data_IF_720016928231
#
_entry.id   IF_720016928231
#
_cell.length_a   1.000
_cell.length_b   1.000
_cell.length_c   1.000
_cell.angle_alpha   90.00
_cell.angle_beta   90.00
_cell.angle_gamma   90.00
#
_symmetry.space_group_name_H-M   'P 1'
#
loop_
_entity.id
_entity.type
_entity.pdbx_description
1 polymer ?
#
# COMPACT_ATOMS: atom_id res chain seq x y z
N UNK A 1 -20.92 -8.25 -2.17
CA UNK A 1 -20.92 -7.50 -1.30
C UNK A 1 -19.60 -7.07 -1.61
N UNK A 2 -19.10 -5.60 -1.31
CA UNK A 2 -18.07 -5.03 -2.28
C UNK A 2 -16.86 -5.29 -1.03
N UNK A 3 -16.06 -6.39 -1.24
CA UNK A 3 -14.79 -6.30 -0.49
C UNK A 3 -14.15 -5.16 -0.25
N UNK A 4 -14.53 -4.17 -1.32
CA UNK A 4 -13.53 -2.90 -0.64
C UNK A 4 -13.55 -1.93 0.43
N UNK A 5 -14.45 -2.13 1.74
CA UNK A 5 -15.21 -1.44 2.51
C UNK A 5 -14.36 -2.54 3.81
N UNK A 6 -13.69 -3.56 3.52
CA UNK A 6 -13.24 -4.43 4.44
C UNK A 6 -11.74 -3.84 4.88
N UNK A 7 -11.46 -3.53 3.10
CA UNK A 7 -9.52 -3.09 2.99
C UNK A 7 -8.92 -2.35 4.13
N UNK A 8 -9.50 -1.15 4.27
CA UNK A 8 -8.97 0.01 4.93
C UNK A 8 -9.20 -0.18 6.65
N UNK A 9 -9.88 -1.28 7.00
CA UNK A 9 -9.85 -1.67 8.61
C UNK A 9 -9.73 -2.29 9.17
N UNK A 10 -8.43 -3.41 8.28
CA UNK A 10 -8.12 -5.09 8.45
C UNK A 10 -6.81 -4.49 9.07
N UNK A 11 -6.30 -4.24 10.35
CA UNK A 11 -4.83 -4.05 11.17
C UNK A 11 -4.93 -5.28 11.47
N UNK A 12 -3.39 -5.86 10.65
CA UNK A 12 -3.37 -7.05 11.02
C UNK A 12 -3.03 -7.01 12.86
N UNK A 13 -3.47 -8.28 13.62
CA UNK A 13 -3.31 -8.68 14.85
C UNK A 13 -2.46 -9.95 15.35
N UNK A 14 -1.65 -9.63 16.23
CA UNK A 14 -0.95 -10.73 17.07
C UNK A 14 0.14 -10.58 17.29
N UNK A 15 1.02 -11.40 17.64
CA UNK A 15 2.66 -11.33 18.87
C UNK A 15 3.21 -10.44 17.76
N UNK A 16 4.00 -9.73 18.07
CA UNK A 16 5.38 -8.75 17.67
C UNK A 16 6.00 -9.80 16.14
N UNK A 17 6.38 -10.86 16.84
CA UNK A 17 7.01 -11.93 15.76
C UNK A 17 6.01 -12.12 14.45
N UNK A 18 4.82 -12.19 14.67
CA UNK A 18 3.72 -12.81 13.80
C UNK A 18 3.48 -11.36 12.85
N UNK A 19 3.56 -10.10 13.56
CA UNK A 19 3.45 -8.95 12.80
C UNK A 19 4.47 -8.53 12.18
N UNK A 20 6.17 -8.98 12.37
CA UNK A 20 7.06 -8.67 11.48
C UNK A 20 7.40 -9.55 10.30
N UNK A 21 6.23 -10.57 10.87
CA UNK A 21 7.13 -11.91 9.58
C UNK A 21 5.92 -11.36 8.63
N UNK A 22 4.69 -10.95 9.12
CA UNK A 22 3.87 -10.54 7.98
C UNK A 22 4.06 -9.29 7.18
N UNK A 23 5.21 -8.68 7.90
CA UNK A 23 4.96 -7.25 7.26
C UNK A 23 6.29 -7.26 6.49
N UNK A 24 7.32 -8.39 6.61
CA UNK A 24 8.26 -8.57 6.13
C UNK A 24 7.79 -9.04 4.26
N UNK A 25 6.83 -10.35 4.57
CA UNK A 25 6.19 -11.05 3.63
C UNK A 25 5.34 -10.22 2.92
N UNK A 26 4.91 -8.99 3.36
CA UNK A 26 3.93 -8.09 2.25
C UNK A 26 5.02 -7.37 1.84
N UNK A 27 6.30 -6.78 2.29
CA UNK A 27 6.93 -5.80 1.50
C UNK A 27 7.56 -6.77 0.18
N UNK A 28 7.81 -8.41 0.74
CA UNK A 28 8.72 -8.84 -0.03
C UNK A 28 7.39 -9.20 -1.42
N UNK A 29 6.55 -9.40 -1.32
CA UNK A 29 5.71 -9.74 -2.55
C UNK A 29 4.98 -8.58 -3.14
N UNK A 30 4.79 -7.20 -2.61
CA UNK A 30 4.79 -6.25 -3.35
C UNK A 30 5.53 -5.99 -4.16
N UNK A 31 6.88 -5.65 -3.84
CA UNK A 31 7.73 -5.52 -5.15
C UNK A 31 8.21 -6.71 -6.01
N UNK A 32 7.26 -7.85 -5.59
CA UNK A 32 7.81 -9.07 -6.38
C UNK A 32 6.40 -8.89 -7.86
N UNK A 33 5.05 -8.17 -7.55
CA UNK A 33 4.07 -7.84 -8.30
C UNK A 33 4.32 -6.49 -8.84
N UNK A 34 4.66 -6.11 -8.27
CA UNK A 34 4.95 -4.12 -8.66
C UNK A 34 6.79 -3.73 -8.85
N UNK A 35 7.11 -3.80 -10.26
CA UNK A 35 8.01 -3.11 -10.03
C UNK A 35 8.18 -1.72 -9.53
N UNK A 36 9.94 -1.05 -9.59
CA UNK A 36 9.79 0.79 -9.11
C UNK A 36 9.03 1.72 -10.11
N UNK A 37 8.95 0.91 -11.36
CA UNK A 37 8.94 1.89 -13.01
C UNK A 37 7.78 2.09 -12.57
N UNK A 38 6.91 0.67 -12.52
CA UNK A 38 5.33 0.42 -12.69
C UNK A 38 4.29 1.30 -11.40
N UNK A 39 5.79 1.29 -9.86
CA UNK A 39 4.88 2.17 -8.89
C UNK A 39 4.46 3.50 -9.17
N UNK A 40 5.50 4.39 -10.14
CA UNK A 40 6.00 5.27 -10.01
C UNK A 40 4.59 5.93 -10.90
N UNK A 41 4.47 5.23 -12.10
CA UNK A 41 3.50 5.33 -13.17
C UNK A 41 1.89 4.95 -12.44
N UNK A 42 1.81 3.69 -11.85
CA UNK A 42 0.66 3.77 -10.95
C UNK A 42 0.36 5.15 -9.70
N UNK A 43 1.04 5.65 -8.96
CA UNK A 43 0.74 6.57 -8.34
C UNK A 43 0.60 8.35 -8.91
N UNK A 44 1.51 8.14 -10.15
CA UNK A 44 1.09 9.24 -10.99
C UNK A 44 -0.72 9.14 -11.23
N UNK A 45 -1.09 7.95 -12.00
CA UNK A 45 -2.11 7.81 -12.50
C UNK A 45 -3.34 8.31 -11.35
N UNK A 46 -2.93 7.38 -10.10
CA UNK A 46 -4.09 8.02 -9.23
C UNK A 46 -4.25 9.46 -9.24
N UNK A 47 -2.73 9.81 -9.07
CA UNK A 47 -2.54 11.18 -8.70
C UNK A 47 -3.49 12.31 -9.95
N UNK A 48 -3.46 11.39 -11.15
CA UNK A 48 -4.37 12.07 -12.70
C UNK A 48 -5.77 12.14 -12.60
N UNK A 49 -6.29 11.07 -11.91
CA UNK A 49 -7.74 10.69 -11.79
C UNK A 49 -7.68 11.26 -10.05
N UNK A 50 -7.71 12.39 -9.30
CA UNK A 50 -7.43 13.07 -8.66
C UNK A 50 -7.92 14.57 -9.40
N UNK A 51 -6.80 14.59 -9.91
CA UNK A 51 -6.60 16.34 -10.35
C UNK A 51 -7.14 16.47 -11.79
N UNK A 52 -7.15 15.41 -12.66
CA UNK A 52 -7.57 16.09 -13.86
C UNK A 52 -8.79 14.99 -14.43
N UNK A 53 -9.66 14.57 -13.63
CA UNK A 53 -10.63 14.09 -13.69
C UNK A 53 -11.67 14.58 -15.05
N UNK A 54 -11.74 15.47 -15.43
CA UNK A 54 -13.02 16.35 -16.34
C UNK A 54 -11.89 16.52 -17.34
N UNK A 55 -10.88 15.88 -17.61
CA UNK A 55 -10.36 15.62 -19.17
C UNK A 55 -9.94 14.68 -19.69
N UNK A 56 -9.75 13.62 -18.97
CA UNK A 56 -9.15 12.13 -18.83
C UNK A 56 -9.86 11.12 -17.53
N UNK A 57 -10.61 10.20 -17.62
CA UNK A 57 -10.78 9.12 -16.84
C UNK A 57 -10.52 7.60 -17.39
N UNK A 58 -10.04 6.86 -16.80
CA UNK A 58 -10.04 5.72 -16.65
C UNK A 58 -11.05 4.84 -17.00
N UNK A 59 -10.55 3.80 -18.22
CA UNK A 59 -11.64 2.77 -18.57
C UNK A 59 -12.18 2.06 -17.58
N UNK A 60 -12.63 1.08 -17.69
CA UNK A 60 -13.32 -0.05 -16.01
C UNK A 60 -11.77 -1.07 -16.00
N UNK A 61 -11.37 -1.16 -16.56
CA UNK A 61 -10.17 -2.00 -16.59
C UNK A 61 -9.28 -1.69 -15.60
N UNK A 62 -8.89 -0.63 -16.25
CA UNK A 62 -7.78 0.46 -15.37
C UNK A 62 -8.27 1.19 -14.06
N UNK A 63 -9.19 1.56 -14.35
CA UNK A 63 -9.94 1.38 -12.61
C UNK A 63 -9.84 0.29 -12.00
N UNK A 64 -9.82 -0.84 -12.54
CA UNK A 64 -10.04 -1.98 -11.60
C UNK A 64 -8.70 -2.46 -11.54
N UNK A 65 -7.97 -2.06 -12.82
CA UNK A 65 -5.92 -2.46 -11.93
C UNK A 65 -5.52 -1.09 -10.50
N UNK A 66 -6.23 0.28 -10.90
CA UNK A 66 -6.10 0.85 -9.62
C UNK A 66 -6.25 0.67 -8.63
N UNK A 67 -7.32 0.19 -8.26
CA UNK A 67 -7.61 -0.38 -6.74
C UNK A 67 -7.10 -1.35 -6.33
N UNK A 68 -6.70 -2.14 -7.23
CA UNK A 68 -5.49 -3.23 -6.93
C UNK A 68 -4.57 -3.13 -6.55
N UNK A 69 -3.85 -1.78 -7.18
CA UNK A 69 -2.70 -1.19 -6.85
C UNK A 69 -2.77 -0.85 -5.36
N UNK A 70 -3.99 0.55 -5.38
CA UNK A 70 -4.00 1.23 -4.49
C UNK A 70 -4.14 0.13 -3.21
N UNK A 71 -4.70 -0.81 -3.10
CA UNK A 71 -5.04 -1.95 -2.07
C UNK A 71 -3.83 -2.54 -1.33
N UNK A 72 -2.77 -3.47 -2.25
CA UNK A 72 -1.49 -3.67 -2.37
C UNK A 72 -0.83 -2.66 -1.39
N UNK A 73 -0.70 -1.19 -2.55
CA UNK A 73 0.27 -0.12 -1.65
C UNK A 73 0.01 0.29 -0.27
N UNK A 74 -1.69 0.08 0.03
CA UNK A 74 -2.08 0.54 1.57
C UNK A 74 -1.35 -0.40 2.21
N UNK A 75 -1.56 -2.22 2.06
CA UNK A 75 -0.92 -3.15 2.57
C UNK A 75 0.31 -2.49 2.64
N UNK A 76 1.22 -2.33 1.81
CA UNK A 76 2.84 -2.06 2.26
C UNK A 76 2.80 -0.53 3.07
N UNK A 77 2.22 0.41 3.37
CA UNK A 77 1.99 1.44 3.99
C UNK A 77 2.01 0.88 5.80
N UNK A 78 1.05 -0.36 5.74
CA UNK A 78 0.90 -0.55 7.10
C UNK A 78 2.05 -1.60 7.25
N UNK A 79 2.91 -2.28 6.69
CA UNK A 79 4.01 -3.17 6.87
C UNK A 79 5.11 -2.11 7.05
N UNK A 80 5.53 -1.21 6.23
CA UNK A 80 6.61 -0.47 6.71
C UNK A 80 5.69 0.14 8.08
N UNK A 81 4.94 0.63 8.38
CA UNK A 81 4.75 1.73 9.80
C UNK A 81 4.74 0.35 10.79
N UNK A 82 4.76 -1.18 10.50
CA UNK A 82 5.05 -1.76 11.64
C UNK A 82 6.67 -2.18 11.88
N UNK A 83 7.59 -2.47 10.81
CA UNK A 83 8.90 -2.31 10.91
C UNK A 83 9.34 -1.19 10.93
N UNK A 84 8.79 -0.21 10.90
CA UNK A 84 9.69 1.22 10.82
C UNK A 84 8.81 2.38 11.68
N UNK A 85 7.79 2.49 12.16
CA UNK A 85 7.04 2.84 13.41
C UNK A 85 8.05 3.01 14.73
N UNK A 86 9.51 3.26 14.44
CA UNK A 86 10.20 4.26 15.35
C UNK A 86 9.54 5.17 15.47
N UNK A 87 8.31 5.59 16.22
CA UNK A 87 8.56 6.34 17.49
C UNK A 87 9.36 6.46 18.45
N UNK A 88 10.57 6.81 18.09
CA UNK A 88 11.01 7.35 19.18
C UNK A 88 10.96 6.71 20.73
N UNK A 89 11.01 5.45 21.11
CA UNK A 89 12.04 4.74 22.41
C UNK A 89 12.92 5.79 22.63
N UNK A 90 13.15 6.82 22.86
CA UNK A 90 14.04 7.62 23.49
C UNK A 90 15.90 7.04 23.29
N UNK A 91 16.50 6.64 22.62
CA UNK A 91 17.14 6.29 22.32
C UNK A 91 18.35 7.76 21.64
N UNK A 92 19.57 8.07 22.19
CA UNK A 92 20.10 8.63 21.60
C UNK A 92 20.89 8.25 20.22
N UNK A 93 21.50 8.90 19.06
CA UNK A 93 21.98 8.53 17.99
C UNK A 93 23.39 7.85 18.51
N UNK A 94 24.12 6.69 18.36
CA UNK A 94 25.57 6.32 18.40
C UNK A 94 26.47 7.47 17.18
#
# INVERSE_FOLDING_TARGET
MNNHQLYLHNRPTGSKEELEAFATETMHSFFNDYDLSECHYNLWLMMKQCIFVKHWQLCKEERAQMVNFYESFHKLILASSILYNSRENGEPAK
#
